data_IF_166200379102
#
_entry.id   IF_166200379102
#
_cell.length_a   1.000
_cell.length_b   1.000
_cell.length_c   1.000
_cell.angle_alpha   90.00
_cell.angle_beta   90.00
_cell.angle_gamma   90.00
#
_symmetry.space_group_name_H-M   'P 1'
#
loop_
_entity.id
_entity.type
_entity.pdbx_description
1 polymer ?
#
# COMPACT_ATOMS: atom_id res chain seq x y z
N UNK A 1 -10.60 -5.52 -11.90
CA UNK A 1 -9.79 -6.70 -11.75
C UNK A 1 -8.36 -6.47 -10.77
N UNK A 2 -7.99 -7.31 -9.51
CA UNK A 2 -6.80 -7.08 -9.30
C UNK A 2 -5.67 -7.23 -9.88
N UNK A 3 -4.66 -6.52 -10.33
CA UNK A 3 -3.71 -7.13 -11.42
C UNK A 3 -2.93 -7.55 -10.50
N UNK A 4 -1.37 -8.38 -11.80
CA UNK A 4 -0.31 -9.06 -10.83
C UNK A 4 0.31 -8.34 -9.94
N UNK A 5 1.43 -8.62 -9.05
CA UNK A 5 2.32 -8.30 -8.37
C UNK A 5 3.27 -7.84 -9.00
N UNK A 6 3.50 -6.51 -8.70
CA UNK A 6 4.24 -5.46 -9.68
C UNK A 6 5.89 -5.07 -8.88
N UNK A 7 6.48 -4.82 -9.45
CA UNK A 7 8.14 -4.55 -9.22
C UNK A 7 8.43 -3.14 -8.41
N UNK A 8 8.83 -2.63 -7.27
CA UNK A 8 8.52 -1.44 -7.08
C UNK A 8 9.28 -0.42 -8.55
N UNK A 9 10.37 -0.87 -8.97
CA UNK A 9 10.93 -0.49 -10.64
C UNK A 9 9.84 0.16 -11.17
N UNK A 10 8.48 -0.04 -11.83
CA UNK A 10 7.31 0.24 -12.64
C UNK A 10 6.93 1.85 -11.94
N UNK A 11 7.31 2.06 -10.66
CA UNK A 11 7.12 3.55 -10.50
C UNK A 11 8.23 4.42 -11.13
N UNK A 12 7.50 5.35 -11.94
CA UNK A 12 8.28 6.34 -12.23
C UNK A 12 9.30 7.49 -11.19
N UNK A 13 8.80 7.72 -10.22
CA UNK A 13 9.46 8.25 -9.08
C UNK A 13 10.51 8.10 -8.29
N UNK A 14 11.55 8.23 -8.00
CA UNK A 14 12.64 7.73 -6.88
C UNK A 14 11.86 7.80 -5.63
N UNK A 15 11.28 8.28 -5.02
CA UNK A 15 10.94 8.78 -3.91
C UNK A 15 9.25 8.27 -3.44
N UNK A 16 8.79 7.69 -4.57
CA UNK A 16 7.38 6.54 -3.94
C UNK A 16 8.19 4.85 -4.65
N UNK A 17 9.08 5.13 -5.29
CA UNK A 17 10.27 3.76 -5.21
C UNK A 17 10.75 3.15 -3.98
N UNK A 18 11.45 4.01 -3.09
CA UNK A 18 12.11 4.35 -2.32
C UNK A 18 11.13 3.89 -0.87
N UNK A 19 9.86 4.50 -0.59
CA UNK A 19 8.81 4.29 0.06
C UNK A 19 8.26 2.70 -0.22
N UNK A 20 7.97 2.55 -1.41
CA UNK A 20 7.47 1.39 -1.43
C UNK A 20 8.67 0.37 -1.11
N UNK A 21 9.75 0.33 -1.65
CA UNK A 21 11.02 -0.52 -1.41
C UNK A 21 10.79 -1.24 0.16
N UNK A 22 10.98 0.03 0.55
CA UNK A 22 10.71 -0.08 2.65
C UNK A 22 9.62 -0.60 2.59
N UNK A 23 8.32 -0.63 2.00
CA UNK A 23 6.70 -1.24 2.29
C UNK A 23 7.27 -2.80 1.78
N UNK A 24 7.46 -3.15 0.66
CA UNK A 24 7.68 -4.62 0.13
C UNK A 24 8.51 -5.08 1.46
N UNK A 25 9.72 -4.67 1.54
CA UNK A 25 10.74 -5.50 2.79
C UNK A 25 9.88 -5.19 4.50
N UNK A 26 9.15 -4.53 4.13
CA UNK A 26 7.95 -5.15 5.33
C UNK A 26 7.14 -5.72 5.39
N UNK A 27 7.19 -6.24 4.26
CA UNK A 27 6.27 -7.61 3.80
C UNK A 27 4.72 -7.03 2.92
N UNK A 28 4.48 -5.73 2.71
CA UNK A 28 3.75 -5.22 1.86
C UNK A 28 4.09 -6.04 0.44
N UNK A 29 2.65 -5.78 0.11
CA UNK A 29 2.38 -6.47 -1.74
C UNK A 29 1.94 -5.11 -2.26
N UNK A 30 3.13 -4.89 -3.49
CA UNK A 30 2.41 -4.33 -4.64
C UNK A 30 1.87 -4.53 -5.43
N UNK A 31 0.56 -4.25 -5.83
CA UNK A 31 -0.02 -4.81 -7.15
C UNK A 31 -0.31 -3.67 -8.16
N UNK A 32 -0.12 -3.64 -9.07
CA UNK A 32 -0.39 -3.14 -10.15
C UNK A 32 -2.25 -2.81 -10.57
N UNK A 33 -2.85 -2.02 -10.91
CA UNK A 33 -4.14 -1.73 -10.60
C UNK A 33 -4.25 -0.44 -11.77
N UNK A 34 -4.57 -0.97 -13.45
CA UNK A 34 -4.41 0.17 -14.32
C UNK A 34 -3.49 1.00 -14.13
N UNK A 35 -3.60 2.41 -14.40
CA UNK A 35 -2.39 3.16 -14.44
C UNK A 35 -2.12 3.80 -13.12
N UNK A 36 -1.85 2.68 -12.45
CA UNK A 36 -1.68 3.18 -10.71
C UNK A 36 -1.26 1.82 -10.05
N UNK A 37 -0.55 1.89 -8.99
CA UNK A 37 0.03 0.82 -8.31
C UNK A 37 -0.85 0.74 -6.97
N UNK A 38 -1.18 -0.27 -6.02
CA UNK A 38 -1.83 -0.52 -4.89
C UNK A 38 -1.24 -1.52 -4.15
N UNK A 39 -0.49 -0.90 -2.83
CA UNK A 39 0.17 -1.37 -1.85
C UNK A 39 -0.85 -2.41 -1.18
N UNK A 40 -1.01 -3.81 -0.59
CA UNK A 40 -2.11 -4.47 -0.19
C UNK A 40 -0.77 -5.01 1.18
N UNK A 41 -2.01 -4.54 2.35
CA UNK A 41 -1.27 -4.89 3.62
C UNK A 41 -0.85 -6.60 3.94
N UNK A 42 0.53 -6.90 4.29
CA UNK A 42 0.40 -8.44 5.12
C UNK A 42 -0.18 -9.04 6.03
N UNK A 43 -1.08 -8.32 6.49
CA UNK A 43 -2.32 -9.05 7.70
C UNK A 43 -3.25 -10.32 6.77
N UNK A 44 -3.21 -10.90 7.46
CA UNK A 44 -4.65 -12.20 7.16
C UNK A 44 -6.01 -11.95 6.70
N UNK A 45 -6.38 -10.56 6.82
CA UNK A 45 -6.93 -9.98 6.32
C UNK A 45 -7.81 -9.02 5.24
N UNK A 46 -6.09 -8.58 5.11
CA UNK A 46 -6.30 -6.76 4.07
C UNK A 46 -6.35 -5.94 4.37
N UNK A 47 -6.28 -5.92 5.86
CA UNK A 47 -6.88 -4.78 6.85
C UNK A 47 -6.86 -3.16 6.06
N UNK A 48 -5.79 -3.28 5.28
CA UNK A 48 -5.75 -1.62 4.30
C UNK A 48 -5.00 -1.86 3.05
N UNK A 49 -5.46 -1.45 2.45
CA UNK A 49 -4.82 -1.27 1.10
C UNK A 49 -4.60 0.55 0.50
N UNK A 50 -3.41 0.93 0.23
CA UNK A 50 -2.95 2.25 -0.20
C UNK A 50 -2.62 2.79 -1.77
N UNK A 51 -3.60 3.12 -2.40
CA UNK A 51 -3.28 3.11 -3.63
C UNK A 51 -1.96 4.22 -4.08
N UNK A 52 -1.16 3.77 -4.58
CA UNK A 52 0.18 4.59 -5.42
C UNK A 52 -0.13 5.08 -6.33
N UNK A 53 -0.57 6.20 -6.55
CA UNK A 53 -0.16 7.24 -8.22
C UNK A 53 0.98 6.53 -8.82
N UNK A 54 0.94 6.47 -10.10
CA UNK A 54 2.16 6.11 -11.00
C UNK A 54 2.37 7.37 -11.03
N UNK A 55 1.85 8.78 -11.20
CA UNK A 55 2.68 10.21 -11.96
C UNK A 55 1.60 10.69 -10.99
N UNK A 56 2.10 10.98 -9.66
CA UNK A 56 1.40 11.89 -8.86
C UNK A 56 1.90 13.88 -9.12
N UNK A 57 0.97 14.79 -9.41
CA UNK A 57 1.37 15.94 -9.29
C UNK A 57 2.42 16.48 -8.58
N UNK A 58 2.90 16.09 -6.79
CA UNK A 58 3.50 15.71 -5.81
C UNK A 58 3.90 14.49 -5.57
N UNK A 59 4.99 13.80 -5.87
CA UNK A 59 5.41 12.88 -5.76
C UNK A 59 5.70 12.51 -4.02
N UNK A 60 6.61 13.75 -3.56
CA UNK A 60 6.90 14.13 -2.37
C UNK A 60 5.47 13.79 -0.81
N UNK A 61 4.86 14.43 -1.22
CA UNK A 61 3.55 14.14 -0.57
C UNK A 61 2.92 13.11 -0.54
N UNK A 62 2.86 12.61 -1.96
CA UNK A 62 2.23 11.46 -2.23
C UNK A 62 2.99 10.23 -1.06
N UNK A 63 4.30 10.28 -0.91
CA UNK A 63 5.48 9.15 -1.01
C UNK A 63 5.18 9.32 0.59
N UNK A 64 4.82 10.75 1.23
CA UNK A 64 4.52 10.67 2.82
C UNK A 64 3.58 10.28 3.53
N UNK A 65 2.49 10.56 2.43
CA UNK A 65 0.77 9.74 2.92
C UNK A 65 1.32 8.53 2.50
N UNK A 66 1.54 7.87 2.03
CA UNK A 66 1.80 6.92 1.64
C UNK A 66 2.65 6.17 3.17
N UNK A 67 3.41 6.12 3.65
CA UNK A 67 4.15 5.89 4.87
C UNK A 67 3.98 5.95 5.78
N UNK A 68 2.81 7.56 5.88
CA UNK A 68 1.75 7.76 7.48
C UNK A 68 1.11 6.75 7.06
N UNK A 69 0.23 6.30 6.59
CA UNK A 69 -0.94 5.05 5.90
C UNK A 69 -0.46 4.13 6.72
N UNK A 70 0.88 3.24 5.94
CA UNK A 70 1.92 1.97 5.98
C UNK A 70 2.24 1.99 7.60
N UNK A 71 2.46 2.95 8.05
CA UNK A 71 2.83 3.20 9.83
C UNK A 71 1.63 2.21 11.01
N UNK A 72 0.29 2.78 9.68
CA UNK A 72 -0.30 2.20 10.75
C UNK A 72 -0.43 0.61 11.02
N UNK A 73 -0.17 -0.16 10.18
CA UNK A 73 0.44 -1.55 9.66
C UNK A 73 1.63 -1.86 9.58
N UNK A 74 2.25 -3.37 10.36
CA UNK A 74 1.59 -4.27 10.52
C UNK A 74 0.72 -3.80 12.12
N UNK A 75 -0.12 -4.17 12.63
CA UNK A 75 -0.92 -4.68 14.22
C UNK A 75 -0.03 -5.53 14.32
N UNK A 76 -0.08 -6.15 15.55
CA UNK A 76 -0.26 -7.21 16.72
C UNK A 76 -0.95 -8.36 15.96
N UNK A 77 -0.61 -9.44 16.33
CA UNK A 77 -1.41 -10.79 15.87
C UNK A 77 -2.40 -10.70 17.15
N UNK A 78 -3.53 -10.21 16.55
CA UNK A 78 -4.51 -10.30 17.32
C UNK A 78 -5.48 -9.07 17.52
N UNK A 79 -4.90 -7.92 16.64
CA UNK A 79 -5.76 -6.56 17.34
C UNK A 79 -6.86 -6.48 16.36
N UNK A 80 -8.03 -6.30 16.94
CA UNK A 80 -9.03 -6.22 16.35
C UNK A 80 -9.40 -5.21 15.00
N UNK A 81 -8.11 -5.00 14.73
CA UNK A 81 -8.56 -3.54 13.29
C UNK A 81 -7.84 -4.29 12.75
N UNK A 82 -6.81 -5.58 12.81
CA UNK A 82 -6.55 -6.63 11.81
C UNK A 82 -7.76 -7.08 11.07
N UNK A 83 -8.86 -7.17 11.36
CA UNK A 83 -10.03 -8.06 10.63
C UNK A 83 -10.31 -6.82 9.96
N UNK A 84 -10.85 -7.49 8.50
CA UNK A 84 -11.31 -6.55 7.43
C UNK A 84 -12.38 -5.44 8.01
N UNK A 85 -12.61 -4.44 7.86
CA UNK A 85 -13.65 -3.26 7.85
C UNK A 85 -14.45 -4.07 6.65
N UNK A 86 -15.37 -5.24 7.00
CA UNK A 86 -16.18 -5.35 6.10
C UNK A 86 -17.36 -5.43 7.47
N UNK A 87 -18.38 -3.86 7.23
CA UNK A 87 -19.42 -4.18 8.49
C UNK A 87 -19.50 -2.63 8.39
N UNK A 88 -20.21 -1.72 7.88
CA UNK A 88 -20.76 -0.56 7.96
C UNK A 88 -21.49 -0.10 6.77
N UNK A 89 -22.50 -0.88 6.03
CA UNK A 89 -23.86 -0.51 6.19
C UNK A 89 -24.18 -0.08 6.95
N UNK A 90 -24.43 1.26 6.74
CA UNK A 90 -25.66 1.90 7.86
C UNK A 90 -25.83 3.38 7.26
#
# INVERSE_FOLDING_TARGET
MVGPLVSVKTLSCKELREVADRLVKAGWELRAEGHKATLYCPCEGQCTTIPVPCTPGNPGNAARRIARRAKLCPLPAGDPRRSRRGGVDV
#
